data_IF_534500999439
#
_entry.id   IF_534500999439
#
_cell.length_a   1.000
_cell.length_b   1.000
_cell.length_c   1.000
_cell.angle_alpha   90.00
_cell.angle_beta   90.00
_cell.angle_gamma   90.00
#
_symmetry.space_group_name_H-M   'P 1'
#
loop_
_entity.id
_entity.type
_entity.pdbx_description
1 polymer ?
#
# COMPACT_ATOMS: atom_id res chain seq x y z
N UNK A 1 -13.37 0.28 20.47
CA UNK A 1 -14.41 0.16 19.66
C UNK A 1 -13.29 -0.09 18.08
N UNK A 2 -14.28 0.13 17.16
CA UNK A 2 -13.95 -0.79 15.91
C UNK A 2 -13.21 0.41 14.66
N UNK A 3 -12.18 0.32 14.21
CA UNK A 3 -11.42 0.75 13.30
C UNK A 3 -12.36 1.32 12.17
N UNK A 4 -13.57 0.15 11.54
CA UNK A 4 -14.53 0.39 10.73
C UNK A 4 -15.61 -0.37 10.53
N UNK A 5 -16.65 0.37 10.07
CA UNK A 5 -18.03 -0.60 9.79
C UNK A 5 -18.45 -0.42 8.30
N UNK A 6 -19.06 -1.84 8.18
CA UNK A 6 -19.15 -2.47 6.73
C UNK A 6 -20.75 -2.81 6.76
N UNK A 7 -20.69 -2.36 5.51
CA UNK A 7 -22.47 -3.10 5.18
C UNK A 7 -22.33 -3.66 3.74
N UNK A 8 -22.81 -4.80 3.63
CA UNK A 8 -22.89 -5.30 2.14
C UNK A 8 -24.43 -4.55 1.44
N UNK A 9 -24.00 -4.38 0.14
CA UNK A 9 -24.93 -3.22 -0.67
C UNK A 9 -25.52 -4.36 -1.73
N UNK A 10 -25.08 -5.57 -1.98
CA UNK A 10 -25.43 -6.43 -3.08
C UNK A 10 -24.62 -5.90 -3.90
N UNK A 11 -24.91 -7.15 -5.17
CA UNK A 11 -23.97 -7.39 -5.96
C UNK A 11 -22.32 -7.28 -6.01
N UNK A 12 -21.66 -7.98 -4.84
CA UNK A 12 -20.57 -7.59 -4.92
C UNK A 12 -19.72 -6.64 -4.04
N UNK A 13 -20.81 -5.86 -3.83
CA UNK A 13 -20.16 -4.48 -3.64
C UNK A 13 -20.52 -4.72 -1.41
N UNK A 14 -19.62 -3.63 -0.88
CA UNK A 14 -19.42 -2.99 -0.02
C UNK A 14 -19.18 -1.73 0.27
N UNK A 15 -20.32 -0.85 1.54
CA UNK A 15 -19.86 0.11 1.70
C UNK A 15 -19.06 -0.01 3.02
N UNK A 16 -17.70 1.11 3.42
CA UNK A 16 -17.04 0.73 4.68
C UNK A 16 -16.77 2.08 5.02
N UNK A 17 -17.10 2.69 6.28
CA UNK A 17 -16.93 3.61 6.46
C UNK A 17 -15.58 3.85 7.99
N UNK A 18 -14.50 5.01 7.58
CA UNK A 18 -13.99 4.70 8.78
C UNK A 18 -14.40 5.61 10.26
N UNK A 19 -14.66 4.90 11.16
CA UNK A 19 -14.93 5.51 12.06
C UNK A 19 -14.80 6.71 12.72
N UNK A 20 -13.17 6.80 13.24
CA UNK A 20 -12.51 8.01 13.29
C UNK A 20 -12.93 9.58 12.67
N UNK A 21 -13.06 9.08 11.15
CA UNK A 21 -12.99 10.46 10.20
C UNK A 21 -14.27 10.29 9.67
N UNK A 22 -15.25 9.06 9.59
CA UNK A 22 -16.40 9.21 8.92
C UNK A 22 -16.39 9.20 7.14
N UNK A 23 -15.01 9.05 6.99
CA UNK A 23 -14.66 8.76 5.87
C UNK A 23 -14.92 7.34 5.02
N UNK A 24 -15.69 7.33 3.45
CA UNK A 24 -16.32 6.30 3.20
C UNK A 24 -15.81 5.63 1.90
N UNK A 25 -15.39 4.56 1.78
CA UNK A 25 -15.26 3.96 0.68
C UNK A 25 -15.88 2.93 0.06
N UNK A 26 -15.82 2.43 -1.04
CA UNK A 26 -16.67 0.99 -1.43
C UNK A 26 -15.53 0.42 -1.56
N UNK A 27 -15.77 -0.68 -2.40
CA UNK A 27 -15.15 -2.15 -2.18
C UNK A 27 -16.27 -3.29 -3.49
N UNK A 28 -15.27 -3.36 -4.38
CA UNK A 28 -16.04 -4.39 -5.27
C UNK A 28 -15.31 -5.76 -5.44
N UNK A 29 -15.77 -6.90 -5.62
CA UNK A 29 -15.09 -7.83 -6.50
C UNK A 29 -14.75 -7.85 -7.65
N UNK A 30 -13.52 -8.07 -7.44
CA UNK A 30 -12.88 -7.91 -8.93
C UNK A 30 -13.87 -8.89 -10.14
N UNK A 31 -13.49 -8.38 -11.36
CA UNK A 31 -13.81 -8.78 -12.65
C UNK A 31 -13.46 -9.65 -13.46
N UNK A 32 -12.63 -10.57 -12.76
CA UNK A 32 -11.90 -12.26 -13.13
C UNK A 32 -12.62 -13.09 -11.55
N UNK A 33 -13.19 -12.16 -10.71
CA UNK A 33 -14.20 -12.85 -9.87
C UNK A 33 -15.63 -12.48 -9.41
N UNK A 34 -15.87 -12.36 -10.86
CA UNK A 34 -17.29 -11.98 -11.04
C UNK A 34 -18.36 -10.96 -10.67
N UNK A 35 -17.22 -9.65 -10.07
CA UNK A 35 -17.59 -8.46 -9.66
C UNK A 35 -17.33 -7.71 -10.77
N UNK A 36 -17.69 -6.25 -10.49
CA UNK A 36 -18.08 -5.24 -11.47
C UNK A 36 -16.39 -4.95 -11.61
N UNK A 37 -15.85 -4.28 -10.70
CA UNK A 37 -14.63 -4.04 -10.58
C UNK A 37 -14.81 -2.21 -10.66
N UNK A 38 -15.50 -1.90 -10.56
CA UNK A 38 -15.90 -0.25 -10.31
C UNK A 38 -15.12 0.36 -8.91
N UNK A 39 -14.52 -0.25 -8.25
CA UNK A 39 -13.45 0.03 -7.12
C UNK A 39 -12.86 -0.80 -6.93
N UNK A 40 -11.66 -0.92 -5.96
CA UNK A 40 -11.15 -1.28 -5.45
C UNK A 40 -11.52 -2.53 -4.87
N UNK A 41 -10.68 -4.27 -5.34
CA UNK A 41 -11.18 -4.94 -4.58
C UNK A 41 -10.52 -5.36 -3.41
N UNK A 42 -11.15 -6.16 -2.27
CA UNK A 42 -10.41 -6.13 -0.75
C UNK A 42 -9.42 -6.70 -0.94
N UNK A 43 -8.54 -7.52 -1.76
CA UNK A 43 -7.18 -7.74 -2.46
C UNK A 43 -6.61 -6.64 -2.91
N UNK A 44 -7.16 -5.56 -4.16
CA UNK A 44 -6.54 -4.74 -4.15
C UNK A 44 -6.00 -3.39 -3.09
N UNK A 45 -7.16 -3.59 -2.28
CA UNK A 45 -6.61 -2.96 -0.89
C UNK A 45 -5.06 -3.50 -0.15
N UNK A 46 -5.45 -4.42 -0.04
CA UNK A 46 -4.26 -5.06 1.08
C UNK A 46 -2.82 -5.23 0.19
N UNK A 47 -3.15 -5.29 -1.44
CA UNK A 47 -1.88 -4.97 -1.71
C UNK A 47 -1.41 -3.31 -1.68
N UNK A 48 -2.61 -2.34 -2.60
CA UNK A 48 -2.06 -1.09 -2.14
C UNK A 48 -1.58 -0.57 -0.61
N UNK A 49 -2.33 -1.34 0.61
CA UNK A 49 -1.70 -0.97 1.37
C UNK A 49 -0.21 -1.42 2.14
N UNK A 50 0.44 -2.20 1.35
CA UNK A 50 1.94 -2.27 1.70
C UNK A 50 2.77 -0.86 1.33
N UNK A 51 1.85 -0.76 0.04
CA UNK A 51 2.51 -0.01 -0.74
C UNK A 51 2.72 1.85 -0.08
N UNK A 52 2.09 2.05 0.74
CA UNK A 52 1.03 3.47 1.10
C UNK A 52 1.89 3.60 2.85
N UNK A 53 1.88 2.23 2.82
CA UNK A 53 2.44 1.70 4.24
C UNK A 53 4.16 2.06 3.99
N UNK A 54 5.08 1.85 2.89
CA UNK A 54 5.81 2.38 2.57
C UNK A 54 5.99 3.69 2.97
N UNK A 55 5.51 4.17 1.87
CA UNK A 55 5.77 5.76 1.56
C UNK A 55 5.32 6.31 2.57
N UNK A 56 4.44 6.19 4.12
CA UNK A 56 4.03 6.95 4.46
C UNK A 56 4.90 6.23 5.54
N UNK A 57 6.12 5.67 5.77
CA UNK A 57 7.52 5.56 6.83
C UNK A 57 8.19 6.33 6.28
N UNK A 58 8.52 6.17 5.28
CA UNK A 58 9.87 7.19 4.84
C UNK A 58 9.21 8.35 4.82
N UNK A 59 8.06 9.25 4.49
CA UNK A 59 7.69 9.88 4.76
C UNK A 59 7.73 10.86 6.32
N UNK A 60 7.69 9.60 7.13
CA UNK A 60 8.00 10.10 8.92
C UNK A 60 8.72 10.12 9.23
N UNK A 61 10.37 9.18 8.83
CA UNK A 61 11.52 9.34 8.67
C UNK A 61 11.96 10.54 8.05
N UNK A 62 11.66 11.22 7.38
CA UNK A 62 11.92 12.45 6.42
C UNK A 62 11.72 13.09 7.76
N UNK A 63 10.58 13.56 7.61
CA UNK A 63 9.67 14.27 9.10
C UNK A 63 10.20 14.57 10.65
N UNK A 64 10.93 13.25 10.91
CA UNK A 64 11.29 13.30 12.03
C UNK A 64 12.70 13.84 11.67
N UNK A 65 13.66 13.79 10.74
CA UNK A 65 15.05 14.00 10.46
C UNK A 65 14.84 15.70 9.73
N UNK A 66 13.86 16.63 10.14
CA UNK A 66 13.71 17.82 9.25
C UNK A 66 13.71 17.80 7.88
N UNK A 67 13.75 17.04 7.47
CA UNK A 67 13.66 17.54 5.96
C UNK A 67 12.03 16.83 4.99
N UNK A 68 12.46 17.24 3.92
CA UNK A 68 10.54 17.69 2.98
C UNK A 68 11.09 16.58 1.51
N UNK A 69 10.16 15.52 1.77
CA UNK A 69 10.66 14.69 -0.06
C UNK A 69 9.44 15.60 -0.57
N UNK A 70 10.14 16.01 -2.19
CA UNK A 70 9.35 17.28 -2.89
C UNK A 70 8.47 16.21 -3.63
N UNK A 71 8.52 15.03 -3.98
CA UNK A 71 7.16 14.48 -4.44
C UNK A 71 7.52 12.34 -4.22
N UNK A 72 6.39 11.58 -3.98
CA UNK A 72 7.23 10.37 -4.34
C UNK A 72 5.56 10.16 -4.75
N UNK A 73 5.87 8.91 -6.00
CA UNK A 73 4.85 8.69 -6.56
C UNK A 73 5.45 7.43 -6.67
N UNK A 74 4.23 5.96 -7.09
CA UNK A 74 4.08 4.40 -7.45
C UNK A 74 3.17 4.20 -8.18
N UNK A 75 3.62 2.91 -8.03
CA UNK A 75 2.88 1.99 -8.83
C UNK A 75 2.56 0.79 -7.74
N UNK A 76 1.59 0.10 -8.12
CA UNK A 76 1.23 -1.25 -7.10
C UNK A 76 0.80 -2.41 -8.19
N UNK A 77 1.34 -3.57 -8.07
CA UNK A 77 1.04 -4.14 -8.99
C UNK A 77 0.16 -5.74 -8.05
N UNK A 78 -0.17 -6.52 -7.78
CA UNK A 78 -1.10 -7.80 -7.34
C UNK A 78 -0.61 -8.58 -8.13
N UNK A 79 -0.22 -9.70 -7.86
CA UNK A 79 -0.31 -11.12 -8.50
C UNK A 79 -0.94 -12.15 -7.72
N UNK A 80 -1.98 -12.57 -8.10
CA UNK A 80 -2.65 -13.83 -7.47
C UNK A 80 -2.06 -15.24 -8.04
N UNK A 81 -2.60 -15.71 -7.15
CA UNK A 81 -2.23 -17.54 -7.08
C UNK A 81 -3.49 -18.33 -7.01
N UNK A 82 -3.46 -19.38 -7.61
CA UNK A 82 -4.34 -20.36 -7.76
C UNK A 82 -4.72 -21.48 -6.31
N UNK A 83 -5.70 -22.23 -5.70
CA UNK A 83 -5.99 -23.26 -5.22
C UNK A 83 -4.75 -23.52 -3.83
N UNK A 84 -5.13 -22.38 -3.02
CA UNK A 84 -6.48 -21.75 -3.04
C UNK A 84 -6.08 -20.38 -3.76
N UNK A 85 -7.08 -19.27 -4.22
CA UNK A 85 -7.18 -18.07 -4.39
C UNK A 85 -6.69 -17.24 -3.35
N UNK A 86 -5.55 -16.28 -3.50
CA UNK A 86 -4.41 -15.83 -2.51
C UNK A 86 -3.89 -15.22 -3.40
N UNK A 87 -3.14 -13.78 -2.38
CA UNK A 87 -2.24 -12.80 -3.25
C UNK A 87 -1.01 -13.90 -3.24
N UNK A 88 -0.02 -13.77 -3.83
CA UNK A 88 1.13 -14.63 -4.24
C UNK A 88 2.35 -13.76 -4.21
N UNK A 89 2.25 -12.47 -4.78
CA UNK A 89 3.20 -11.36 -4.85
C UNK A 89 2.28 -10.10 -5.31
N UNK A 90 3.06 -9.17 -4.62
CA UNK A 90 2.89 -7.98 -4.36
C UNK A 90 3.92 -6.88 -4.72
N UNK A 91 4.04 -6.30 -5.73
CA UNK A 91 5.28 -5.10 -6.83
C UNK A 91 4.79 -4.37 -6.29
N UNK A 92 5.61 -3.34 -5.77
CA UNK A 92 5.77 -1.84 -5.47
C UNK A 92 6.73 -0.93 -6.11
N UNK A 93 6.43 -0.15 -7.05
CA UNK A 93 7.79 0.38 -7.68
C UNK A 93 7.58 1.86 -7.13
N UNK A 94 8.43 2.24 -6.05
CA UNK A 94 8.29 3.89 -6.11
C UNK A 94 9.18 4.59 -6.77
N UNK A 95 9.39 6.03 -6.83
CA UNK A 95 9.90 6.60 -7.13
C UNK A 95 9.62 8.00 -6.33
N UNK A 96 11.00 8.48 -5.72
CA UNK A 96 11.18 9.65 -4.66
C UNK A 96 11.79 10.51 -5.41
N UNK A 97 11.45 11.46 -5.46
CA UNK A 97 12.38 12.83 -5.72
C UNK A 97 12.81 13.47 -4.36
N UNK A 98 13.48 13.23 -4.42
CA UNK A 98 15.00 13.99 -2.93
C UNK A 98 15.08 15.68 -3.42
N UNK A 99 14.99 16.35 -1.77
CA UNK A 99 15.77 17.57 -2.14
C UNK A 99 17.06 17.66 -2.23
N UNK A 100 18.34 18.80 -2.68
CA UNK A 100 19.78 18.74 -2.84
C UNK A 100 20.01 19.11 -1.25
N UNK A 101 21.26 18.56 -0.85
CA UNK A 101 21.54 18.90 0.97
C UNK A 101 21.69 17.62 1.60
N UNK A 102 21.19 16.72 1.17
CA UNK A 102 20.97 15.53 1.92
C UNK A 102 22.27 14.50 1.94
N UNK A 103 22.56 14.17 3.06
CA UNK A 103 23.65 13.27 3.13
C UNK A 103 24.17 11.83 2.24
N UNK A 104 25.31 11.68 1.71
CA UNK A 104 25.08 10.90 0.20
C UNK A 104 24.85 9.52 0.44
N UNK A 105 24.36 8.95 1.71
CA UNK A 105 23.94 7.89 2.06
C UNK A 105 22.22 8.00 2.04
N UNK A 106 21.74 8.64 1.54
CA UNK A 106 20.22 9.06 1.94
C UNK A 106 19.48 8.14 1.43
N UNK A 107 19.68 7.38 -0.04
CA UNK A 107 19.23 6.43 -0.83
C UNK A 107 19.00 4.75 0.02
N UNK A 108 20.15 4.44 0.69
CA UNK A 108 20.37 3.39 1.52
C UNK A 108 19.69 3.24 2.73
N UNK A 109 19.91 4.70 3.23
CA UNK A 109 18.74 4.58 4.47
C UNK A 109 17.83 4.42 4.49
N UNK A 110 16.79 5.25 2.89
CA UNK A 110 14.99 5.28 2.89
C UNK A 110 15.16 3.81 2.37
N UNK A 111 15.97 2.99 1.73
CA UNK A 111 15.53 2.24 1.09
C UNK A 111 15.62 1.00 2.43
N UNK A 112 16.34 0.86 3.50
CA UNK A 112 15.81 0.10 5.12
C UNK A 112 15.34 0.67 5.62
N UNK A 113 14.81 1.61 5.82
CA UNK A 113 13.57 2.22 6.33
C UNK A 113 12.09 1.72 5.62
N UNK A 114 12.15 1.87 4.41
CA UNK A 114 10.97 1.14 3.73
C UNK A 114 10.94 -0.15 4.16
N UNK A 115 12.08 -1.13 4.76
CA UNK A 115 11.70 -1.82 5.18
C UNK A 115 11.13 -2.56 5.98
N UNK A 116 10.82 -1.22 6.88
CA UNK A 116 10.32 -1.46 8.43
C UNK A 116 9.09 -1.41 8.54
N UNK A 117 7.99 -1.57 7.52
CA UNK A 117 6.76 -1.00 6.98
C UNK A 117 5.92 -1.75 8.06
N UNK A 118 5.11 -1.74 9.08
CA UNK A 118 4.37 -2.40 9.90
C UNK A 118 3.12 -3.66 8.93
N UNK A 119 2.96 -3.47 7.49
CA UNK A 119 2.08 -3.81 6.86
C UNK A 119 2.66 -4.98 6.41
N UNK A 120 4.07 -4.63 5.82
CA UNK A 120 4.87 -5.85 5.63
C UNK A 120 5.13 -6.86 6.48
N UNK A 121 5.69 -6.14 7.93
CA UNK A 121 5.71 -7.13 9.41
C UNK A 121 3.84 -8.11 9.04
N UNK A 122 2.97 -7.98 8.93
CA UNK A 122 1.66 -8.54 9.07
C UNK A 122 1.20 -9.70 8.11
N UNK A 123 1.84 -8.69 6.54
CA UNK A 123 1.60 -9.61 5.35
C UNK A 123 2.11 -11.40 5.64
N UNK A 124 1.45 -11.88 5.03
CA UNK A 124 1.76 -14.21 5.49
C UNK A 124 3.39 -14.10 4.35
N UNK A 125 3.98 -14.85 5.43
CA UNK A 125 5.63 -14.70 4.63
C UNK A 125 5.60 -15.23 2.95
N UNK A 126 4.95 -15.81 2.54
CA UNK A 126 4.80 -16.43 1.55
C UNK A 126 4.26 -15.50 0.20
N UNK A 127 3.96 -13.98 0.75
CA UNK A 127 3.52 -13.38 -0.32
C UNK A 127 5.22 -12.88 -0.35
N UNK A 128 5.90 -12.82 -1.67
CA UNK A 128 6.36 -12.15 -2.01
C UNK A 128 6.28 -10.63 -2.10
N UNK A 129 7.74 -9.92 -1.73
CA UNK A 129 6.90 -8.02 -1.91
C UNK A 129 7.79 -7.82 -2.56
N UNK A 130 8.00 -7.13 -3.86
CA UNK A 130 9.22 -6.88 -4.84
C UNK A 130 8.79 -5.46 -4.95
N UNK A 131 9.52 -4.79 -3.88
CA UNK A 131 10.04 -3.56 -3.64
C UNK A 131 11.37 -2.55 -4.64
N UNK A 132 10.78 -2.06 -5.72
CA UNK A 132 11.76 -1.24 -6.27
C UNK A 132 11.64 -0.27 -6.18
N UNK A 133 12.60 0.51 -5.45
CA UNK A 133 12.87 2.06 -5.20
C UNK A 133 13.73 2.51 -6.66
N UNK A 134 13.49 3.97 -7.11
CA UNK A 134 14.32 4.99 -7.65
C UNK A 134 14.22 6.07 -7.47
N UNK A 135 15.01 7.12 -7.55
CA UNK A 135 15.49 8.39 -7.18
C UNK A 135 16.17 9.23 -8.16
N UNK A 136 15.22 10.28 -7.94
CA UNK A 136 15.41 11.42 -9.12
C UNK A 136 15.69 12.88 -8.81
#
# INVERSE_FOLDING_TARGET
MATASTKYLGQLRCSNIHIQSGTEIFTDAPTDNQGMGSAFSPTDLCALSLTTCIITTIGIYAQTKGFEITEITADTTKHMASDPRRISKISSHINIVLPPGLPDNIQEILIRVANTCPVARSLHPDIEKDLQITFS
#
